data_IF_688957827751
#
_entry.id   IF_688957827751
#
_cell.length_a   1.000
_cell.length_b   1.000
_cell.length_c   1.000
_cell.angle_alpha   90.00
_cell.angle_beta   90.00
_cell.angle_gamma   90.00
#
_symmetry.space_group_name_H-M   'P 1'
#
loop_
_entity.id
_entity.type
_entity.pdbx_description
1 polymer ?
#
# COMPACT_ATOMS: atom_id res chain seq x y z
N UNK A 1 1.79 -12.28 -12.36
CA UNK A 1 2.22 -11.07 -12.96
C UNK A 1 1.32 -9.95 -12.63
N UNK A 2 2.04 -8.64 -12.69
CA UNK A 2 1.07 -7.60 -12.20
C UNK A 2 0.04 -7.07 -13.03
N UNK A 3 -1.00 -6.78 -13.06
CA UNK A 3 -2.51 -6.73 -13.26
C UNK A 3 -2.88 -5.19 -12.74
N UNK A 4 -1.97 -4.61 -12.35
CA UNK A 4 -2.12 -3.00 -11.49
C UNK A 4 -1.99 -2.43 -12.82
N UNK A 5 -2.94 -1.03 -12.92
CA UNK A 5 -2.83 -0.07 -13.92
C UNK A 5 -2.87 1.26 -13.45
N UNK A 6 -2.29 2.37 -14.14
CA UNK A 6 -2.34 3.81 -13.56
C UNK A 6 -3.36 3.94 -12.92
N UNK A 7 -4.56 3.89 -13.43
CA UNK A 7 -5.89 4.79 -13.53
C UNK A 7 -6.69 3.29 -12.86
N UNK A 8 -6.09 2.50 -11.92
CA UNK A 8 -6.54 2.06 -10.39
C UNK A 8 -6.81 1.78 -9.67
N UNK A 9 -7.86 2.70 -9.10
CA UNK A 9 -7.86 2.91 -7.57
C UNK A 9 -7.92 1.74 -6.19
N UNK A 10 -6.81 1.68 -5.66
CA UNK A 10 -6.37 0.68 -4.44
C UNK A 10 -7.06 1.34 -3.26
N UNK A 11 -7.81 0.10 -3.02
CA UNK A 11 -8.63 0.60 -1.03
C UNK A 11 -7.98 -0.69 -0.83
N UNK A 12 -7.62 -0.87 0.69
CA UNK A 12 -7.47 -1.57 1.52
C UNK A 12 -8.73 -2.25 1.13
N UNK A 13 -8.44 -3.66 1.81
CA UNK A 13 -9.70 -4.81 1.69
C UNK A 13 -10.21 -4.54 3.53
N UNK A 14 -11.57 -4.55 3.57
CA UNK A 14 -12.20 -4.33 4.56
C UNK A 14 -11.84 -4.87 5.79
N UNK A 15 -11.18 -6.73 5.89
CA UNK A 15 -10.51 -7.37 6.54
C UNK A 15 -9.50 -7.28 6.93
N UNK A 16 -8.66 -6.01 6.65
CA UNK A 16 -7.57 -5.57 6.71
C UNK A 16 -6.93 -4.45 7.62
N UNK A 17 -6.75 -4.30 8.41
CA UNK A 17 -6.15 -2.74 8.94
C UNK A 17 -5.25 -2.40 9.59
N UNK A 18 -4.32 -1.70 10.40
CA UNK A 18 -3.25 -1.07 9.98
C UNK A 18 -3.12 -0.39 11.65
N UNK A 19 -2.30 -0.68 12.37
CA UNK A 19 -2.37 -0.49 13.41
C UNK A 19 -0.68 -0.23 14.55
N UNK A 20 -0.75 0.60 15.22
CA UNK A 20 0.57 0.91 15.74
C UNK A 20 1.21 -0.07 16.42
N UNK A 21 2.33 -0.19 16.98
CA UNK A 21 2.80 -1.28 17.61
C UNK A 21 4.08 -0.41 18.90
N UNK A 22 3.84 -0.17 19.75
CA UNK A 22 4.69 0.39 20.54
C UNK A 22 5.84 -0.23 21.02
N UNK A 23 5.91 -1.58 20.88
CA UNK A 23 6.97 -2.26 21.20
C UNK A 23 7.93 -2.73 20.51
N UNK A 24 7.43 -2.42 18.86
CA UNK A 24 8.58 -2.84 18.00
C UNK A 24 8.51 -1.27 17.06
N UNK A 25 8.01 -0.26 17.41
CA UNK A 25 7.72 1.11 17.40
C UNK A 25 7.53 1.17 15.49
N UNK A 26 6.91 0.12 15.26
CA UNK A 26 6.02 0.26 13.86
C UNK A 26 5.29 0.00 13.46
N UNK A 27 4.51 0.38 12.11
CA UNK A 27 3.03 -0.04 11.54
C UNK A 27 2.48 -1.76 11.50
N UNK A 28 1.42 -2.18 12.08
CA UNK A 28 1.23 -3.53 11.32
C UNK A 28 0.27 -3.35 10.82
N UNK A 29 0.03 -4.48 9.80
CA UNK A 29 -0.93 -4.75 9.05
C UNK A 29 -1.79 -5.95 9.66
N UNK A 30 -3.13 -5.57 10.38
CA UNK A 30 -3.44 -7.17 10.76
C UNK A 30 -4.98 -7.46 9.81
N UNK A 31 -4.87 -8.85 9.87
CA UNK A 31 -5.82 -9.56 8.61
C UNK A 31 -5.91 -10.70 9.17
N UNK A 32 -7.29 -11.61 9.18
CA UNK A 32 -8.09 -12.78 9.54
C UNK A 32 -6.41 -14.03 9.39
N UNK A 33 -5.87 -13.81 8.46
CA UNK A 33 -4.81 -14.91 8.17
C UNK A 33 -3.43 -15.06 9.07
N UNK A 34 -3.56 -13.30 9.24
CA UNK A 34 -2.06 -13.09 10.26
C UNK A 34 -1.55 -11.65 10.37
N UNK A 35 -0.20 -11.25 10.14
CA UNK A 35 0.40 -9.60 10.30
C UNK A 35 1.07 -9.45 9.26
N UNK A 36 1.52 -8.20 8.86
CA UNK A 36 2.34 -8.29 8.15
C UNK A 36 3.21 -7.04 8.77
N UNK A 37 4.60 -6.65 8.72
CA UNK A 37 5.07 -5.65 9.44
C UNK A 37 5.51 -4.92 8.58
N UNK A 38 5.03 -3.17 8.94
CA UNK A 38 5.16 -2.43 7.69
C UNK A 38 6.22 -1.26 8.21
N UNK A 39 7.16 -1.02 6.91
CA UNK A 39 8.26 -0.03 7.14
C UNK A 39 7.20 1.03 6.77
N UNK A 40 8.06 2.28 6.97
CA UNK A 40 7.45 3.73 6.81
C UNK A 40 7.14 4.30 5.21
N UNK A 41 7.91 3.33 4.15
CA UNK A 41 7.03 3.51 2.64
C UNK A 41 6.25 3.02 3.21
N UNK A 42 6.08 1.99 3.05
CA UNK A 42 5.21 0.51 2.89
C UNK A 42 3.53 1.23 3.54
N UNK A 43 3.64 1.76 4.82
CA UNK A 43 2.70 1.91 5.75
C UNK A 43 2.31 3.45 4.95
N UNK A 44 3.23 4.35 3.98
CA UNK A 44 2.61 5.67 3.60
C UNK A 44 2.21 5.38 2.24
N UNK A 45 2.17 3.97 1.33
CA UNK A 45 1.59 3.67 0.59
C UNK A 45 0.12 3.11 1.05
N UNK A 46 0.02 2.16 2.18
CA UNK A 46 -1.15 2.20 2.47
C UNK A 46 -1.93 2.88 2.86
N UNK A 47 -1.80 4.11 3.35
CA UNK A 47 -2.64 5.30 3.71
C UNK A 47 -2.59 5.95 2.47
N UNK A 48 -2.55 6.02 1.42
CA UNK A 48 -2.75 6.30 0.61
C UNK A 48 -4.27 5.80 -0.60
N UNK A 49 -3.98 4.15 -0.03
CA UNK A 49 -4.85 3.32 -0.29
C UNK A 49 -6.01 3.32 -0.05
N UNK A 50 -7.07 4.84 0.11
CA UNK A 50 -8.09 4.96 0.64
C UNK A 50 -9.19 4.70 -0.64
N UNK A 51 -8.96 4.37 -1.84
CA UNK A 51 -10.52 3.71 -2.47
C UNK A 51 -10.58 6.04 -3.75
N UNK A 52 -9.63 6.66 -3.16
CA UNK A 52 -9.74 8.11 -3.77
C UNK A 52 -8.15 8.17 -4.48
N UNK A 53 -7.38 7.84 -4.57
CA UNK A 53 -6.17 7.98 -5.14
C UNK A 53 -5.54 7.23 -6.09
N UNK A 54 -6.07 7.14 -7.36
CA UNK A 54 -4.93 6.32 -8.57
C UNK A 54 -3.63 5.86 -8.49
N UNK A 55 -3.60 4.78 -8.97
CA UNK A 55 -2.07 4.39 -8.77
C UNK A 55 -0.92 5.30 -9.51
N UNK A 56 -0.76 6.43 -9.81
CA UNK A 56 -0.32 7.10 -10.96
C UNK A 56 -0.56 8.23 -10.03
N UNK A 57 -1.39 8.40 -9.15
CA UNK A 57 -1.39 9.46 -7.97
C UNK A 57 -0.58 9.19 -6.93
N UNK A 58 -0.40 8.16 -6.44
CA UNK A 58 0.22 7.48 -5.19
C UNK A 58 1.96 7.43 -5.46
N UNK A 59 2.14 7.11 -6.86
CA UNK A 59 3.54 7.06 -7.36
C UNK A 59 4.05 8.57 -7.22
N UNK A 60 3.55 9.52 -8.04
CA UNK A 60 3.61 10.96 -8.25
C UNK A 60 3.89 11.69 -6.63
N UNK A 61 2.71 11.23 -5.90
CA UNK A 61 3.04 11.94 -4.36
C UNK A 61 4.10 11.37 -3.63
N UNK A 62 4.81 10.03 -3.82
CA UNK A 62 5.59 9.64 -3.27
C UNK A 62 6.94 9.86 -4.09
N UNK A 63 6.81 10.02 -5.21
CA UNK A 63 8.49 10.54 -5.85
C UNK A 63 8.72 12.02 -5.54
N UNK A 64 7.62 12.63 -5.29
CA UNK A 64 7.81 13.98 -4.99
C UNK A 64 8.48 14.25 -3.63
N UNK A 65 7.47 13.42 -2.41
CA UNK A 65 8.22 13.37 -1.46
C UNK A 65 9.46 12.92 -1.05
N UNK A 66 9.72 12.12 -2.04
CA UNK A 66 10.96 11.38 -1.94
C UNK A 66 12.40 11.85 -2.66
N UNK A 67 11.62 12.52 -3.76
CA UNK A 67 12.46 13.12 -4.61
C UNK A 67 13.28 12.16 -5.54
N UNK A 68 12.71 11.27 -5.96
CA UNK A 68 13.26 10.20 -6.63
C UNK A 68 12.05 9.07 -7.32
N UNK A 69 12.54 8.35 -8.35
CA UNK A 69 11.88 7.62 -9.04
C UNK A 69 11.64 5.87 -8.51
N UNK A 70 10.33 6.36 -7.69
CA UNK A 70 9.59 5.23 -7.12
C UNK A 70 8.80 4.26 -7.66
N UNK A 71 8.27 4.87 -8.62
CA UNK A 71 7.31 3.56 -9.40
C UNK A 71 7.43 2.43 -9.68
N UNK A 72 8.52 1.56 -10.46
CA UNK A 72 8.69 0.58 -9.81
C UNK A 72 8.25 -0.40 -8.34
N UNK A 73 9.24 0.23 -7.28
CA UNK A 73 8.77 -0.16 -6.28
C UNK A 73 7.76 -0.14 -5.69
N UNK A 74 7.17 0.75 -5.93
CA UNK A 74 6.11 1.37 -5.37
C UNK A 74 4.29 0.39 -6.05
N UNK A 75 4.49 -0.23 -7.47
CA UNK A 75 3.95 -0.77 -8.24
C UNK A 75 4.36 -2.57 -8.00
N UNK A 76 5.19 -2.63 -7.44
CA UNK A 76 5.46 -3.95 -7.15
C UNK A 76 4.57 -4.21 -5.90
N UNK A 77 4.92 -3.10 -4.54
CA UNK A 77 4.52 -3.21 -3.38
C UNK A 77 2.75 -3.60 -3.62
N UNK A 78 2.18 -2.54 -4.13
CA UNK A 78 0.58 -3.20 -4.92
C UNK A 78 0.46 -4.12 -5.04
N UNK A 79 1.11 -4.32 -5.72
CA UNK A 79 0.87 -5.76 -6.61
C UNK A 79 1.16 -7.27 -5.95
N UNK A 80 2.19 -6.88 -4.79
CA UNK A 80 2.23 -8.05 -3.54
C UNK A 80 0.89 -8.24 -2.58
N UNK A 81 0.31 -6.65 -2.65
CA UNK A 81 -0.80 -6.38 -1.67
C UNK A 81 -2.21 -7.22 -2.33
N UNK A 82 -2.33 -6.94 -3.27
CA UNK A 82 -3.18 -7.03 -4.35
C UNK A 82 -3.42 -8.54 -4.41
N UNK A 83 -2.47 -9.72 -4.70
CA UNK A 83 -2.47 -10.99 -4.40
C UNK A 83 -2.59 -11.41 -3.18
N UNK A 84 -2.31 -10.85 -1.97
CA UNK A 84 -2.80 -11.45 -0.65
C UNK A 84 -4.12 -11.15 -0.66
N UNK A 85 -4.84 -10.61 -1.51
CA UNK A 85 -6.01 -9.72 -1.52
C UNK A 85 -6.25 -8.45 0.12
N UNK A 86 -5.48 -8.45 0.30
CA UNK A 86 -5.10 -6.87 1.13
C UNK A 86 -5.58 -6.03 1.03
N UNK A 87 -5.64 -6.08 -0.89
CA UNK A 87 -5.96 -4.71 -1.44
C UNK A 87 -6.64 -5.05 -2.34
N UNK A 88 -7.62 -4.16 -2.80
CA UNK A 88 -8.94 -4.04 -4.10
C UNK A 88 -8.48 -3.37 -5.19
N UNK A 89 -8.66 -3.83 -5.89
CA UNK A 89 -8.75 -2.40 -6.98
C UNK A 89 -10.22 -2.04 -7.66
N UNK A 90 -10.37 -0.75 -8.06
CA UNK A 90 -11.50 -0.03 -8.08
C UNK A 90 -11.27 0.82 -9.48
#
# INVERSE_FOLDING_TARGET
MSTISDTDTPILAPKARTKWDDIRHQYLLLFPEGLLLLNQTVHEVITLCDGKHKVSAIVQLLGDKYKTHVEADVREMLSRLVEKRLLLLE
#
